data_IF_125001878767
#
_entry.id   IF_125001878767
#
_cell.length_a   1.000
_cell.length_b   1.000
_cell.length_c   1.000
_cell.angle_alpha   90.00
_cell.angle_beta   90.00
_cell.angle_gamma   90.00
#
_symmetry.space_group_name_H-M   'P 1'
#
loop_
_entity.id
_entity.type
_entity.pdbx_description
1 polymer ?
#
# COMPACT_ATOMS: atom_id res chain seq x y z
N UNK A 1 -54.74 5.70 -2.55
CA UNK A 1 -54.09 6.20 -1.22
C UNK A 1 -53.19 4.66 -1.37
N UNK A 2 -51.73 4.52 -1.99
CA UNK A 2 -50.71 3.44 -1.87
C UNK A 2 -50.97 2.94 -0.33
N UNK A 3 -51.58 1.72 -0.53
CA UNK A 3 -51.93 1.16 1.02
C UNK A 3 -50.37 0.34 1.60
N UNK A 4 -49.93 0.78 2.32
CA UNK A 4 -48.67 -0.36 3.16
C UNK A 4 -47.39 -0.22 2.80
N UNK A 5 -47.00 0.24 1.65
CA UNK A 5 -45.61 0.27 0.98
C UNK A 5 -45.14 1.18 1.67
N UNK A 6 -43.87 1.20 2.37
CA UNK A 6 -42.60 2.04 2.84
C UNK A 6 -42.53 2.87 1.64
N UNK A 7 -42.32 4.04 1.28
CA UNK A 7 -41.68 4.43 0.67
C UNK A 7 -40.28 5.43 1.12
N UNK A 8 -39.32 4.75 0.29
CA UNK A 8 -38.09 5.11 0.74
C UNK A 8 -37.54 6.56 -0.24
N UNK A 9 -37.91 7.43 0.61
CA UNK A 9 -38.08 8.89 0.02
C UNK A 9 -36.61 9.60 -0.51
N UNK A 10 -35.89 9.22 -0.02
CA UNK A 10 -34.29 9.31 0.01
C UNK A 10 -33.77 8.88 -1.06
N UNK A 11 -32.84 9.02 -1.93
CA UNK A 11 -31.36 7.91 -2.01
C UNK A 11 -29.91 8.94 -1.84
N UNK A 12 -29.54 7.87 -1.35
CA UNK A 12 -27.80 7.88 -0.46
C UNK A 12 -27.25 8.14 -2.38
N UNK A 13 -26.16 9.35 -2.26
CA UNK A 13 -25.37 9.15 -3.09
C UNK A 13 -24.20 8.99 -3.28
N UNK A 14 -23.69 8.26 -1.72
CA UNK A 14 -22.49 7.40 -1.93
C UNK A 14 -22.86 6.22 -2.24
N UNK A 15 -23.85 5.23 -1.70
CA UNK A 15 -24.23 3.59 -2.50
C UNK A 15 -25.59 3.52 -3.00
N UNK A 16 -25.83 4.66 -3.46
CA UNK A 16 -26.88 4.78 -4.53
C UNK A 16 -28.24 3.73 -3.70
N UNK A 17 -28.06 3.54 -2.54
CA UNK A 17 -29.55 3.12 -2.35
C UNK A 17 -30.45 3.75 -1.55
N UNK A 18 -31.85 3.31 -1.55
CA UNK A 18 -32.97 4.04 -0.95
C UNK A 18 -32.76 3.80 0.89
N UNK A 19 -33.58 5.31 1.04
CA UNK A 19 -33.88 5.00 2.78
C UNK A 19 -32.54 5.64 3.91
N UNK A 20 -31.79 6.43 3.71
CA UNK A 20 -30.91 6.85 4.32
C UNK A 20 -30.24 8.03 3.40
N UNK A 21 -29.68 9.07 4.29
CA UNK A 21 -29.09 9.80 3.67
C UNK A 21 -27.88 9.77 3.16
N UNK A 22 -26.71 10.77 3.13
CA UNK A 22 -25.26 10.83 2.99
C UNK A 22 -24.66 11.14 4.06
N UNK A 23 -23.90 9.92 4.95
CA UNK A 23 -23.13 10.00 5.76
C UNK A 23 -24.09 9.34 7.17
N UNK A 24 -24.97 9.02 6.71
CA UNK A 24 -25.56 7.82 7.92
C UNK A 24 -25.02 6.67 8.08
N UNK A 25 -25.21 6.50 9.52
CA UNK A 25 -24.25 4.66 10.04
C UNK A 25 -24.73 3.52 9.61
N UNK A 26 -26.50 4.25 8.83
CA UNK A 26 -27.04 3.13 7.98
C UNK A 26 -26.41 2.83 6.77
N UNK A 27 -25.72 3.40 6.01
CA UNK A 27 -25.19 3.35 4.86
C UNK A 27 -23.79 2.15 5.28
N UNK A 28 -24.19 0.92 4.01
CA UNK A 28 -23.18 0.23 4.01
C UNK A 28 -21.81 0.17 3.86
N UNK A 29 -21.89 1.56 3.12
CA UNK A 29 -20.06 1.65 2.89
C UNK A 29 -19.33 3.07 3.80
N UNK A 30 -20.35 3.22 5.26
CA UNK A 30 -19.84 3.81 5.99
C UNK A 30 -18.53 3.56 6.58
N UNK A 31 -18.60 2.46 7.18
CA UNK A 31 -17.45 1.61 7.51
C UNK A 31 -16.75 1.29 6.88
N UNK A 32 -16.95 0.47 5.86
CA UNK A 32 -16.14 -0.29 4.61
C UNK A 32 -15.24 0.85 3.63
N UNK A 33 -16.23 2.43 3.38
CA UNK A 33 -15.55 3.22 2.27
C UNK A 33 -16.13 2.60 1.13
N UNK A 34 -16.14 3.60 -0.05
CA UNK A 34 -16.40 3.03 -1.63
C UNK A 34 -14.84 2.73 -2.32
N UNK A 35 -13.94 1.75 -1.98
CA UNK A 35 -13.18 1.57 -2.42
C UNK A 35 -12.94 1.66 -3.99
N UNK A 36 -13.99 0.93 -4.31
CA UNK A 36 -14.14 0.50 -5.89
C UNK A 36 -14.41 1.64 -6.68
N UNK A 37 -15.21 2.59 -6.18
CA UNK A 37 -15.13 4.09 -6.86
C UNK A 37 -14.52 5.18 -6.61
N UNK A 38 -13.60 4.84 -5.66
CA UNK A 38 -11.98 5.54 -5.31
C UNK A 38 -11.33 5.57 -6.14
N UNK A 39 -10.62 4.16 -6.36
CA UNK A 39 -9.91 3.31 -7.19
C UNK A 39 -10.00 3.74 -8.45
N UNK A 40 -11.24 3.95 -9.37
CA UNK A 40 -11.92 4.15 -10.55
C UNK A 40 -11.02 5.93 -10.55
N UNK A 41 -11.86 6.60 -9.25
CA UNK A 41 -10.70 8.14 -9.64
C UNK A 41 -9.46 8.30 -9.07
N UNK A 42 -9.12 7.89 -8.85
CA UNK A 42 -7.44 7.13 -8.50
C UNK A 42 -7.00 6.88 -9.84
N UNK A 43 -7.04 6.07 -10.31
CA UNK A 43 -6.98 5.72 -11.61
C UNK A 43 -7.12 6.65 -12.88
N UNK A 44 -8.28 7.30 -13.29
CA UNK A 44 -8.51 8.46 -13.95
C UNK A 44 -8.29 9.85 -13.73
N UNK A 45 -8.65 10.21 -12.20
CA UNK A 45 -8.12 11.85 -12.19
C UNK A 45 -6.68 11.85 -11.87
N UNK A 46 -6.07 11.09 -11.45
CA UNK A 46 -4.56 11.16 -11.27
C UNK A 46 -3.55 10.42 -12.41
N UNK A 47 -2.87 11.89 -13.17
CA UNK A 47 -1.95 11.68 -14.50
C UNK A 47 -0.54 10.71 -14.34
N UNK A 48 -0.70 10.44 -12.81
CA UNK A 48 0.99 9.77 -12.84
C UNK A 48 0.78 8.59 -12.42
N UNK A 49 -0.54 8.04 -12.17
CA UNK A 49 -0.84 6.47 -12.33
C UNK A 49 -0.32 5.54 -13.14
N UNK A 50 -0.41 6.25 -14.25
CA UNK A 50 -0.37 5.54 -15.46
C UNK A 50 1.67 5.19 -15.71
N UNK A 51 2.19 6.45 -15.32
CA UNK A 51 3.99 6.21 -15.01
C UNK A 51 4.21 5.35 -13.68
N UNK A 52 3.25 5.29 -12.89
CA UNK A 52 3.55 4.50 -11.58
C UNK A 52 3.73 2.97 -12.17
N UNK A 53 2.78 2.30 -12.70
CA UNK A 53 2.11 1.17 -13.03
C UNK A 53 3.04 0.79 -13.86
N UNK A 54 3.67 1.47 -15.12
CA UNK A 54 4.37 1.42 -16.15
C UNK A 54 5.99 1.45 -15.60
N UNK A 55 6.86 1.83 -14.56
CA UNK A 55 7.34 1.60 -14.08
C UNK A 55 8.02 0.59 -13.07
N UNK A 56 6.94 -0.20 -12.78
CA UNK A 56 6.58 -1.60 -11.63
C UNK A 56 6.98 -2.39 -12.94
N UNK A 57 6.28 -2.50 -13.63
CA UNK A 57 6.24 -3.60 -14.90
C UNK A 57 7.53 -3.71 -15.54
N UNK A 58 7.97 -2.78 -16.07
CA UNK A 58 9.28 -2.42 -16.61
C UNK A 58 10.42 -3.03 -15.72
N UNK A 59 11.07 -2.71 -14.28
CA UNK A 59 11.34 -3.14 -13.42
C UNK A 59 11.50 -4.75 -13.29
N UNK A 60 10.51 -5.16 -13.63
CA UNK A 60 10.31 -6.46 -12.98
C UNK A 60 10.59 -7.09 -14.29
N UNK A 61 9.90 -6.84 -15.14
CA UNK A 61 10.33 -7.36 -16.69
C UNK A 61 12.34 -7.26 -17.04
N UNK A 62 12.98 -6.56 -16.51
CA UNK A 62 14.32 -6.36 -16.34
C UNK A 62 14.71 -7.01 -15.75
N UNK A 63 14.23 -7.45 -14.36
CA UNK A 63 14.17 -8.42 -13.57
C UNK A 63 14.44 -9.74 -13.73
N UNK A 64 12.90 -10.03 -14.87
CA UNK A 64 13.31 -11.61 -15.22
C UNK A 64 13.86 -12.31 -16.56
N UNK A 65 14.36 -11.27 -16.74
CA UNK A 65 15.61 -11.41 -18.26
C UNK A 65 16.77 -11.42 -17.88
N UNK A 66 17.26 -10.32 -16.67
CA UNK A 66 18.10 -10.88 -15.83
C UNK A 66 18.59 -12.36 -15.32
N UNK A 67 17.44 -12.98 -14.21
CA UNK A 67 16.97 -14.35 -14.45
C UNK A 67 17.17 -15.07 -15.15
N UNK A 68 16.62 -15.27 -16.19
CA UNK A 68 16.86 -15.58 -17.60
C UNK A 68 17.82 -15.38 -17.90
N UNK A 69 18.90 -14.68 -17.73
CA UNK A 69 20.52 -14.55 -18.70
C UNK A 69 21.02 -15.67 -17.97
N UNK A 70 20.99 -15.74 -16.18
CA UNK A 70 21.92 -16.40 -15.35
C UNK A 70 21.21 -18.03 -15.55
N UNK A 71 20.00 -17.95 -15.54
CA UNK A 71 19.79 -19.55 -16.00
C UNK A 71 20.29 -19.84 -17.43
N UNK A 72 20.18 -19.65 -18.59
CA UNK A 72 20.63 -19.72 -19.74
C UNK A 72 22.47 -19.86 -19.56
N UNK A 73 23.42 -18.98 -19.14
CA UNK A 73 24.72 -18.92 -18.45
C UNK A 73 24.61 -20.57 -17.80
N UNK A 74 23.82 -20.79 -16.76
CA UNK A 74 24.36 -22.13 -16.32
C UNK A 74 24.01 -23.12 -17.04
N UNK A 75 23.15 -23.18 -18.16
CA UNK A 75 22.62 -24.51 -18.84
C UNK A 75 23.53 -24.30 -20.21
N UNK A 76 24.17 -23.46 -20.63
CA UNK A 76 25.17 -23.57 -21.67
C UNK A 76 27.13 -24.26 -21.28
N UNK A 77 26.61 -24.61 -20.03
CA UNK A 77 27.88 -24.81 -19.12
C UNK A 77 28.60 -26.00 -19.15
N UNK A 78 27.25 -26.72 -20.03
CA UNK A 78 27.63 -28.14 -19.98
C UNK A 78 28.91 -29.21 -21.06
N UNK A 79 29.85 -28.15 -21.32
CA UNK A 79 31.01 -28.18 -21.70
C UNK A 79 31.93 -27.93 -20.83
N UNK A 80 32.35 -28.67 -20.11
CA UNK A 80 33.71 -28.60 -19.66
C UNK A 80 34.10 -27.10 -18.86
N UNK A 81 33.98 -27.43 -17.23
CA UNK A 81 35.65 -27.09 -16.53
C UNK A 81 34.85 -26.82 -15.04
N UNK A 82 36.32 -27.90 -14.64
CA UNK A 82 36.25 -28.11 -13.17
C UNK A 82 36.82 -26.88 -12.69
N UNK A 83 35.83 -26.92 -11.34
CA UNK A 83 35.96 -26.91 -9.69
C UNK A 83 37.41 -25.48 -9.28
N UNK A 84 37.07 -24.93 -8.45
CA UNK A 84 36.96 -23.79 -7.18
C UNK A 84 37.48 -22.46 -7.84
N UNK A 85 36.99 -21.47 -6.53
CA UNK A 85 37.11 -21.23 -4.99
C UNK A 85 36.28 -20.31 -4.58
N UNK A 86 36.19 -20.24 -3.23
CA UNK A 86 35.34 -19.59 -2.35
C UNK A 86 35.58 -18.61 -2.08
N UNK A 87 35.44 -16.78 -2.53
CA UNK A 87 35.53 -15.67 -1.44
C UNK A 87 33.84 -15.36 -0.77
N UNK A 88 34.41 -15.50 0.43
CA UNK A 88 33.44 -15.35 1.31
C UNK A 88 33.55 -13.86 1.20
N UNK A 89 32.59 -12.75 0.36
CA UNK A 89 32.71 -11.01 0.81
C UNK A 89 31.54 -10.92 2.16
N UNK A 90 31.93 -11.20 2.93
CA UNK A 90 31.28 -11.00 4.28
C UNK A 90 31.56 -9.16 4.77
N UNK A 91 30.80 -8.08 3.50
CA UNK A 91 31.45 -7.09 3.77
C UNK A 91 30.08 -5.97 3.41
N UNK A 92 28.71 -6.77 3.91
CA UNK A 92 27.24 -5.53 3.70
C UNK A 92 26.36 -5.48 4.87
N UNK A 93 26.59 -6.61 5.59
CA UNK A 93 25.67 -6.95 6.64
C UNK A 93 25.98 -5.58 7.75
N UNK A 94 26.42 -4.84 7.91
CA UNK A 94 26.96 -3.69 8.92
C UNK A 94 26.46 -2.63 8.51
N UNK A 95 25.48 -2.29 7.19
CA UNK A 95 24.90 -0.55 7.05
C UNK A 95 23.13 -1.83 7.03
N UNK A 96 22.69 -2.61 6.91
CA UNK A 96 21.44 -2.30 7.24
C UNK A 96 21.09 -2.58 8.71
N UNK A 97 21.52 -3.01 9.25
CA UNK A 97 21.50 -3.00 11.27
C UNK A 97 21.40 -1.91 11.55
N UNK A 98 22.48 -0.66 10.75
CA UNK A 98 22.37 0.57 11.62
C UNK A 98 21.05 1.44 11.02
N UNK A 99 20.25 0.85 9.49
CA UNK A 99 19.27 1.57 8.85
C UNK A 99 18.06 1.08 9.61
N UNK A 100 17.93 0.11 10.41
CA UNK A 100 16.72 -0.63 10.87
C UNK A 100 16.99 0.49 12.29
N UNK A 101 18.00 0.31 12.78
CA UNK A 101 18.14 1.00 14.06
C UNK A 101 17.85 2.20 14.30
N UNK A 102 18.07 2.95 13.09
CA UNK A 102 17.53 4.88 12.88
C UNK A 102 15.88 4.53 12.80
N UNK A 103 15.41 3.85 11.91
CA UNK A 103 13.82 3.80 11.95
C UNK A 103 13.00 3.64 13.23
N UNK A 104 13.45 2.67 14.13
CA UNK A 104 12.63 2.25 15.12
C UNK A 104 12.92 3.03 16.35
N UNK A 105 14.19 3.91 16.20
CA UNK A 105 14.42 5.28 17.35
C UNK A 105 13.50 6.70 16.68
N UNK A 106 13.16 6.63 15.29
CA UNK A 106 12.38 7.79 15.04
C UNK A 106 11.05 7.47 15.45
N UNK A 107 10.44 6.19 14.86
CA UNK A 107 8.92 5.25 15.01
C UNK A 107 9.18 5.83 16.86
N UNK A 108 9.95 5.95 17.82
CA UNK A 108 9.31 5.79 19.42
C UNK A 108 9.45 7.52 19.67
N UNK A 109 9.70 7.96 18.80
CA UNK A 109 10.25 9.65 18.92
C UNK A 109 8.73 10.62 18.63
N UNK A 110 7.96 9.50 17.51
CA UNK A 110 7.01 9.97 17.21
C UNK A 110 5.65 9.90 17.93
N UNK A 111 5.64 9.07 18.27
CA UNK A 111 4.78 8.11 19.45
C UNK A 111 4.86 8.61 20.47
N UNK A 112 5.89 9.13 21.26
CA UNK A 112 5.74 9.98 22.50
C UNK A 112 5.55 11.40 21.84
N UNK A 113 5.99 12.50 21.12
CA UNK A 113 5.10 13.66 21.11
C UNK A 113 3.75 13.62 20.91
N UNK A 114 3.45 12.59 19.69
CA UNK A 114 1.59 12.19 20.13
C UNK A 114 0.93 12.12 21.08
N UNK A 115 1.79 11.31 22.59
CA UNK A 115 1.09 11.09 23.31
C UNK A 115 0.69 12.63 24.61
N UNK A 116 2.36 13.37 24.31
CA UNK A 116 2.21 14.54 24.81
C UNK A 116 1.35 15.74 24.67
N UNK A 117 1.19 15.99 23.04
CA UNK A 117 0.11 16.42 22.62
C UNK A 117 -1.98 16.24 22.79
N UNK A 118 -1.52 14.79 23.27
CA UNK A 118 -2.70 14.57 23.60
C UNK A 118 -3.32 14.84 25.59
N UNK A 119 -2.16 14.89 25.62
CA UNK A 119 -2.44 14.72 27.52
C UNK A 119 -2.61 16.32 27.64
N UNK A 120 -1.73 17.09 26.48
CA UNK A 120 -1.58 18.61 26.72
C UNK A 120 -3.02 19.35 25.99
N UNK A 121 -3.73 18.32 25.25
CA UNK A 121 -5.27 18.86 25.07
C UNK A 121 -6.36 18.61 26.08
N UNK A 122 -6.08 17.34 27.10
CA UNK A 122 -7.33 16.93 27.79
C UNK A 122 -6.60 18.23 28.88
N UNK A 123 -5.97 18.39 28.99
CA UNK A 123 -5.80 19.79 30.40
C UNK A 123 -6.29 20.95 29.77
N UNK A 124 -6.72 20.95 28.43
CA UNK A 124 -6.59 22.70 27.78
C UNK A 124 -8.89 22.96 28.23
N UNK A 125 -8.69 21.44 28.32
CA UNK A 125 -10.57 21.33 28.27
C UNK A 125 -11.05 21.59 29.76
N UNK A 126 -10.28 21.41 30.23
CA UNK A 126 -11.32 21.67 32.02
C UNK A 126 -11.33 23.54 32.40
#
# INVERSE_FOLDING_TARGET
>A
MPLGKQVKVMKCWRCKAYGHRTGDRECPLFLSGNTASEDFRFIHEDPMHGYLTGRKSTSKEERIKQLQALLEESTDSDSSLSSSSSSNTRESQKTSKKRHYRHTKHKLKKQKSHHHKSKKKKHKGK
#
